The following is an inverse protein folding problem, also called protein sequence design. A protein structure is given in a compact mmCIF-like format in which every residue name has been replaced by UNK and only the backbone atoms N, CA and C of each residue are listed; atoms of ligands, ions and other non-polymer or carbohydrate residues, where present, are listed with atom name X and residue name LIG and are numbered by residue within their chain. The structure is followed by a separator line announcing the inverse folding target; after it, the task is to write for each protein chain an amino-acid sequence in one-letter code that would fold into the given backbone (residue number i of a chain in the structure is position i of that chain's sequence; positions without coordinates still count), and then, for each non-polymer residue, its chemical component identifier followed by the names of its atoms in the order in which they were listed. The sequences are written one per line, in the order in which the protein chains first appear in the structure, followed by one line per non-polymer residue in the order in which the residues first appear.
data_IF_112239766603
#
_entry.id   IF_112239766603
#
_cell.length_a   1.000
_cell.length_b   1.000
_cell.length_c   1.000
_cell.angle_alpha   90.00
_cell.angle_beta   90.00
_cell.angle_gamma   90.00
#
_symmetry.space_group_name_H-M   'P 1'
#
loop_
_entity.id
_entity.type
_entity.pdbx_description
1 polymer ?
#
# COMPACT_ATOMS: atom_id res chain seq x y z
N UNK A 1 7.14 19.52 1.49
CA UNK A 1 6.10 20.42 2.49
C UNK A 1 5.06 19.18 3.32
N UNK A 2 4.44 19.84 4.42
CA UNK A 2 3.20 19.12 4.70
C UNK A 2 1.86 19.42 4.14
N UNK A 3 1.68 20.39 2.90
CA UNK A 3 1.00 21.15 2.59
C UNK A 3 0.30 19.38 1.58
N UNK A 4 -0.81 19.72 2.05
CA UNK A 4 -1.98 18.50 0.69
C UNK A 4 -1.82 19.18 -0.80
N UNK A 5 -2.34 18.14 -1.87
CA UNK A 5 -2.50 18.78 -3.29
C UNK A 5 -3.11 19.50 -3.47
N UNK A 6 -4.52 20.03 -2.91
CA UNK A 6 -5.19 21.15 -2.90
C UNK A 6 -4.30 22.59 -2.43
N UNK A 7 -3.63 22.66 -1.25
CA UNK A 7 -2.68 23.54 -1.29
C UNK A 7 -2.06 24.23 -2.51
N UNK A 8 -1.05 23.05 -2.58
CA UNK A 8 -0.17 23.23 -3.60
C UNK A 8 -0.37 23.72 -4.53
N UNK A 9 -1.74 22.96 -4.88
CA UNK A 9 -2.31 23.44 -6.49
C UNK A 9 -3.52 24.88 -6.49
N UNK A 10 -3.39 25.61 -5.38
CA UNK A 10 -3.96 27.01 -5.03
C UNK A 10 -2.70 27.71 -5.08
N UNK A 11 -1.73 27.26 -4.77
CA UNK A 11 -0.86 28.33 -4.75
C UNK A 11 1.02 27.39 -5.33
N UNK A 12 0.73 27.55 -6.26
CA UNK A 12 1.73 26.93 -7.88
C UNK A 12 3.03 27.37 -7.19
N UNK A 13 3.86 26.76 -7.25
CA UNK A 13 5.75 26.85 -7.17
C UNK A 13 5.55 27.88 -8.53
N UNK A 14 6.32 28.93 -8.66
CA UNK A 14 6.71 29.30 -9.97
C UNK A 14 7.41 28.80 -10.84
N UNK A 15 7.09 28.72 -12.23
CA UNK A 15 7.31 28.59 -13.04
C UNK A 15 9.01 28.03 -12.90
N UNK A 16 9.68 27.08 -12.85
CA UNK A 16 11.80 26.57 -12.68
C UNK A 16 12.17 26.49 -11.53
N UNK A 17 11.47 26.99 -10.38
CA UNK A 17 11.81 27.19 -8.78
C UNK A 17 11.93 26.14 -7.87
N UNK A 18 11.69 25.11 -8.26
CA UNK A 18 11.89 24.04 -7.10
C UNK A 18 12.76 22.55 -8.02
N UNK A 19 13.06 22.29 -6.96
CA UNK A 19 13.92 20.55 -7.86
C UNK A 19 13.08 19.48 -7.84
N UNK A 20 11.68 19.74 -7.08
CA UNK A 20 10.46 18.99 -7.54
C UNK A 20 9.30 19.47 -6.61
N UNK A 21 8.35 19.52 -6.82
CA UNK A 21 7.12 19.31 -6.47
C UNK A 21 6.23 17.81 -5.59
N UNK A 22 6.40 18.09 -4.70
CA UNK A 22 6.25 17.65 -3.10
C UNK A 22 4.87 17.82 -2.57
N UNK A 23 3.83 16.90 -2.11
CA UNK A 23 3.02 16.90 -1.50
C UNK A 23 2.50 16.12 -0.52
N UNK A 24 1.61 15.46 0.65
CA UNK A 24 0.75 15.04 1.30
C UNK A 24 -0.12 13.83 0.86
N UNK A 25 -0.46 13.16 1.25
CA UNK A 25 -1.85 11.98 0.61
C UNK A 25 -2.54 11.46 1.31
N UNK A 26 -4.12 11.81 1.48
CA UNK A 26 -4.89 10.70 2.46
C UNK A 26 -6.04 10.43 1.56
N UNK A 27 -7.04 9.60 1.82
CA UNK A 27 -7.69 8.87 0.92
C UNK A 27 -9.12 9.55 1.80
N UNK A 28 -8.78 9.75 2.81
CA UNK A 28 -9.83 10.21 3.97
C UNK A 28 -10.20 11.58 4.54
N UNK A 29 -11.03 11.96 3.71
CA UNK A 29 -11.49 13.48 4.34
C UNK A 29 -12.78 13.83 4.60
N UNK A 30 -13.79 12.98 3.62
CA UNK A 30 -15.35 13.28 4.23
C UNK A 30 -15.84 11.74 4.45
N UNK A 31 -15.44 10.87 4.44
CA UNK A 31 -15.98 9.23 3.59
C UNK A 31 -14.69 8.55 4.49
N UNK A 32 -14.97 7.48 5.54
CA UNK A 32 -14.20 6.53 5.94
C UNK A 32 -14.77 5.13 6.00
N UNK A 33 -15.32 4.62 5.21
CA UNK A 33 -15.83 3.25 5.20
C UNK A 33 -14.72 2.54 3.87
N UNK A 34 -14.79 1.38 3.92
CA UNK A 34 -13.98 0.81 3.30
C UNK A 34 -14.14 1.11 1.63
N UNK A 35 -15.14 0.96 0.99
CA UNK A 35 -15.49 1.38 -0.57
C UNK A 35 -15.05 2.80 -0.52
N UNK A 36 -14.95 3.67 -0.18
CA UNK A 36 -14.50 5.22 -0.65
C UNK A 36 -13.16 4.88 -0.65
N UNK A 37 -12.66 4.09 0.59
CA UNK A 37 -11.18 4.28 1.04
C UNK A 37 -10.58 3.68 -0.65
N UNK A 38 -11.23 2.85 -0.97
CA UNK A 38 -10.72 2.01 -2.48
C UNK A 38 -10.90 3.37 -3.90
N UNK A 39 -12.02 3.64 -3.58
CA UNK A 39 -13.00 4.41 -4.62
C UNK A 39 -11.69 5.82 -4.59
N UNK A 40 -11.48 6.24 -3.57
CA UNK A 40 -10.07 7.36 -3.97
C UNK A 40 -8.88 6.94 -4.07
N UNK A 41 -8.45 5.24 -4.63
CA UNK A 41 -7.39 5.39 -5.36
C UNK A 41 -7.10 6.11 -6.60
N UNK A 42 -8.39 6.64 -7.56
CA UNK A 42 -8.51 7.35 -8.89
C UNK A 42 -7.95 8.37 -8.14
N UNK A 43 -8.37 9.24 -7.07
CA UNK A 43 -8.16 10.50 -6.89
C UNK A 43 -6.26 11.03 -6.89
N UNK A 44 -5.76 9.86 -6.60
CA UNK A 44 -4.10 9.69 -6.17
C UNK A 44 -3.78 10.04 -7.70
N UNK A 45 -4.05 9.80 -8.78
CA UNK A 45 -3.94 9.71 -9.95
C UNK A 45 -4.14 11.03 -10.75
N UNK A 46 -5.31 11.01 -10.17
CA UNK A 46 -6.04 12.65 -11.19
C UNK A 46 -5.31 13.49 -9.79
N UNK A 47 -4.42 13.48 -8.49
CA UNK A 47 -3.43 14.81 -8.35
C UNK A 47 -2.41 14.67 -8.89
N UNK A 48 -1.95 13.43 -9.74
CA UNK A 48 -0.37 13.65 -10.28
C UNK A 48 -0.52 14.34 -11.56
N UNK A 49 -1.38 13.99 -11.97
CA UNK A 49 -2.27 14.49 -13.31
C UNK A 49 -2.52 16.01 -13.37
N UNK A 50 -2.63 15.95 -12.24
CA UNK A 50 -3.36 17.91 -12.39
C UNK A 50 -2.18 18.91 -12.08
N UNK A 51 -0.91 17.88 -11.29
CA UNK A 51 0.40 18.64 -11.36
C UNK A 51 1.24 18.75 -11.93
N UNK A 52 1.21 17.74 -12.75
CA UNK A 52 1.30 18.04 -14.60
C UNK A 52 1.39 18.98 -15.34
N UNK A 53 0.23 19.55 -15.27
CA UNK A 53 -0.03 20.70 -15.65
C UNK A 53 0.45 21.95 -15.89
N UNK A 54 1.14 21.75 -13.99
CA UNK A 54 1.89 23.46 -14.16
C UNK A 54 3.21 22.79 -13.61
N UNK A 55 4.15 21.63 -13.85
CA UNK A 55 5.32 21.32 -13.44
C UNK A 55 6.01 20.09 -14.32
N UNK A 56 6.84 20.73 -15.27
CA UNK A 56 7.59 19.58 -15.58
C UNK A 56 8.96 18.88 -14.98
N UNK A 57 8.94 18.72 -13.61
CA UNK A 57 9.50 18.65 -12.17
C UNK A 57 9.24 17.18 -12.00
N UNK A 58 10.27 16.50 -11.24
CA UNK A 58 9.18 15.14 -10.57
C UNK A 58 8.33 15.36 -9.61
N UNK A 59 7.50 14.28 -9.39
CA UNK A 59 6.49 14.70 -8.75
C UNK A 59 7.19 13.47 -7.40
N UNK A 60 6.85 14.25 -6.21
CA UNK A 60 6.82 12.97 -5.09
C UNK A 60 5.72 13.31 -4.05
N UNK A 61 5.47 12.18 -3.89
CA UNK A 61 3.70 12.07 -2.81
C UNK A 61 4.34 11.59 -1.49
N UNK A 62 4.73 12.12 -0.36
CA UNK A 62 4.86 11.98 0.68
C UNK A 62 4.42 13.25 1.88
N UNK A 63 4.56 12.50 2.81
CA UNK A 63 4.20 11.02 3.05
C UNK A 63 2.60 10.74 2.60
N UNK A 64 1.96 9.57 2.16
CA UNK A 64 0.90 9.05 1.98
C UNK A 64 0.28 8.36 2.96
N UNK A 65 -0.59 8.38 3.54
CA UNK A 65 -1.21 7.67 5.04
C UNK A 65 -2.35 7.37 5.06
N UNK A 66 -3.39 6.21 5.62
CA UNK A 66 -4.28 6.04 6.04
C UNK A 66 -5.67 7.46 6.37
N UNK A 67 -4.80 7.77 7.21
CA UNK A 67 -5.51 9.46 7.74
C UNK A 67 -5.51 10.55 8.24
N UNK A 68 -5.71 11.47 7.92
CA UNK A 68 -4.78 12.82 7.73
C UNK A 68 -3.73 13.37 8.77
N UNK A 69 -2.94 13.43 8.62
CA UNK A 69 -2.10 13.86 9.69
C UNK A 69 -2.16 15.33 10.55
N UNK A 70 -2.49 15.20 11.77
CA UNK A 70 -2.65 16.38 12.19
C UNK A 70 -0.82 16.93 12.42
N UNK A 71 -1.39 18.19 12.79
CA UNK A 71 0.32 19.25 12.56
C UNK A 71 0.90 18.17 13.97
N UNK A 72 2.06 17.68 13.59
CA UNK A 72 3.00 17.46 15.06
C UNK A 72 3.33 18.20 16.03
N UNK A 73 2.87 19.79 15.57
CA UNK A 73 3.25 20.93 16.61
C UNK A 73 1.41 21.32 17.32
N UNK A 74 0.33 20.68 16.82
CA UNK A 74 -1.09 21.01 17.20
C UNK A 74 -0.96 19.47 18.58
N UNK A 75 -0.33 18.76 18.34
CA UNK A 75 -0.02 17.60 19.31
C UNK A 75 0.06 17.93 20.81
N UNK A 76 -0.70 18.56 21.51
CA UNK A 76 -0.38 18.97 23.05
C UNK A 76 -0.89 17.52 23.50
N UNK A 77 0.29 17.45 24.42
CA UNK A 77 0.50 16.34 25.41
C UNK A 77 -1.19 15.78 25.44
N UNK A 78 -1.20 14.72 25.33
CA UNK A 78 -2.97 14.03 25.61
C UNK A 78 -2.70 13.67 27.09
N UNK A 79 -2.85 14.90 27.87
CA UNK A 79 -2.69 14.80 29.60
C UNK A 79 -4.15 13.74 29.92
N UNK A 80 -3.73 12.29 30.06
CA UNK A 80 -5.04 11.74 30.69
C UNK A 80 -4.04 10.21 29.99
N UNK A 81 -5.49 8.98 30.46
CA UNK A 81 -5.59 7.49 29.37
C UNK A 81 -6.09 8.00 28.36
N UNK A 82 -5.52 7.77 27.24
CA UNK A 82 -6.05 7.34 26.28
C UNK A 82 -7.52 6.67 26.26
N UNK A 83 -8.60 6.84 26.07
CA UNK A 83 -9.84 6.15 25.91
C UNK A 83 -10.25 5.38 24.41
N UNK A 84 -9.89 5.96 23.46
CA UNK A 84 -10.41 6.07 22.05
C UNK A 84 -9.62 6.30 20.77
N UNK A 85 -9.14 6.39 20.04
CA UNK A 85 -7.80 6.37 19.13
C UNK A 85 -7.76 7.69 18.64
N UNK A 86 -6.82 8.33 18.17
CA UNK A 86 -6.56 9.70 18.07
C UNK A 86 -7.09 9.48 16.66
N UNK A 87 -7.56 10.54 16.27
CA UNK A 87 -8.43 11.05 14.83
C UNK A 87 -7.31 11.21 13.38
N UNK A 88 -6.04 10.56 14.00
CA UNK A 88 -4.86 10.72 12.88
C UNK A 88 -4.65 8.89 12.39
N UNK A 89 -4.96 8.53 13.39
CA UNK A 89 -5.11 6.73 13.48
C UNK A 89 -5.96 6.02 12.70
N UNK A 90 -5.67 5.01 11.88
CA UNK A 90 -6.51 4.29 11.39
C UNK A 90 -6.54 2.65 11.98
N UNK A 91 -7.44 1.82 12.37
CA UNK A 91 -7.25 0.34 12.34
C UNK A 91 -6.66 -0.63 11.39
N UNK A 92 -7.39 0.35 10.24
CA UNK A 92 -6.89 -0.92 9.04
C UNK A 92 -5.02 -0.20 9.08
N UNK A 93 -4.40 0.37 9.09
CA UNK A 93 -2.70 -0.17 9.18
C UNK A 93 -2.31 -1.01 9.82
N UNK A 94 -3.30 -1.75 10.43
CA UNK A 94 -3.42 -3.35 11.04
C UNK A 94 -3.75 -4.53 10.53
N UNK A 95 -4.75 -4.06 9.39
CA UNK A 95 -5.05 -4.90 8.81
C UNK A 95 -4.61 -5.85 7.17
N UNK A 96 -4.83 -6.39 6.51
CA UNK A 96 -4.98 -6.82 4.95
C UNK A 96 -5.24 -5.97 4.32
N UNK A 97 -6.54 -5.45 4.83
CA UNK A 97 -7.42 -4.42 3.77
C UNK A 97 -5.84 -2.86 3.86
N UNK A 98 -5.31 -2.89 4.51
CA UNK A 98 -4.58 -1.54 4.91
C UNK A 98 -3.27 -2.11 3.74
N UNK A 99 -2.79 -3.44 3.97
CA UNK A 99 -1.79 -3.82 3.30
C UNK A 99 -2.50 -4.15 1.43
N UNK A 100 -3.23 -4.60 1.16
CA UNK A 100 -3.99 -4.49 -0.03
C UNK A 100 -4.04 -3.09 -1.06
N UNK A 101 -4.87 -2.15 -0.19
CA UNK A 101 -4.99 -0.50 -0.13
C UNK A 101 -3.33 0.20 -0.58
N UNK A 102 -2.32 -0.66 0.33
CA UNK A 102 -1.20 0.34 -0.40
C UNK A 102 -0.47 -0.55 -1.46
N UNK A 103 -0.79 -1.54 -1.96
CA UNK A 103 -0.21 -2.03 -2.86
C UNK A 103 -1.42 -1.82 -3.91
N UNK A 104 -2.40 -1.44 -4.19
CA UNK A 104 -3.26 -0.52 -5.37
C UNK A 104 -2.60 0.73 -5.17
N UNK A 105 -2.29 1.70 -4.46
CA UNK A 105 -2.06 2.55 -4.41
C UNK A 105 -1.00 3.06 -4.68
N UNK A 106 -0.25 2.03 -4.56
CA UNK A 106 2.01 2.00 -5.33
C UNK A 106 1.48 2.03 -6.72
N UNK A 107 0.47 0.22 -7.05
CA UNK A 107 0.42 0.19 -8.46
C UNK A 107 -0.51 1.97 -9.28
N UNK A 108 -1.07 2.54 -8.77
CA UNK A 108 -2.32 3.59 -9.61
C UNK A 108 -1.05 4.51 -9.99
N UNK A 109 -0.35 5.01 -8.57
CA UNK A 109 1.09 5.98 -8.96
C UNK A 109 1.94 5.44 -9.47
N UNK A 110 2.91 4.69 -9.55
CA UNK A 110 3.21 4.00 -10.41
C UNK A 110 2.95 4.30 -11.87
N UNK A 111 1.83 3.74 -12.24
CA UNK A 111 1.19 3.58 -13.79
C UNK A 111 1.20 5.09 -14.36
N UNK A 112 1.30 5.85 -13.51
CA UNK A 112 1.29 7.42 -14.04
C UNK A 112 2.51 7.82 -15.09
N UNK A 113 3.64 7.18 -14.40
CA UNK A 113 4.95 7.33 -15.11
C UNK A 113 5.12 8.56 -14.22
N UNK A 114 5.05 9.52 -13.79
CA UNK A 114 5.64 11.09 -13.44
C UNK A 114 6.04 10.98 -12.04
N UNK A 115 5.40 9.59 -11.37
CA UNK A 115 6.01 9.44 -10.01
C UNK A 115 7.71 9.77 -9.81
N UNK A 116 8.25 10.31 -8.67
CA UNK A 116 9.80 10.34 -8.64
C UNK A 116 9.72 8.94 -7.74
N UNK A 117 9.06 9.47 -6.72
CA UNK A 117 9.47 8.97 -5.07
C UNK A 117 7.83 9.07 -4.20
N UNK A 118 7.76 7.50 -3.72
CA UNK A 118 6.37 7.49 -2.93
C UNK A 118 7.16 7.35 -1.24
N UNK A 119 6.67 7.95 -0.39
CA UNK A 119 6.78 7.90 1.31
C UNK A 119 5.33 7.51 1.83
N UNK A 120 5.30 5.89 2.43
CA UNK A 120 4.25 5.11 2.94
C UNK A 120 4.20 5.18 4.59
N UNK A 121 3.41 5.62 5.06
CA UNK A 121 3.34 5.47 6.97
C UNK A 121 4.95 6.27 7.65
N UNK A 122 4.46 5.94 9.06
CA UNK A 122 5.70 5.76 9.70
C UNK A 122 6.69 4.79 10.18
N UNK A 123 7.26 4.44 10.42
CA UNK A 123 8.24 3.25 10.64
C UNK A 123 7.86 2.04 11.84
N UNK A 124 7.57 3.34 12.98
CA UNK A 124 7.03 2.71 14.47
C UNK A 124 5.68 3.13 14.85
N UNK A 125 5.11 2.12 15.61
CA UNK A 125 3.77 2.40 16.48
C UNK A 125 2.38 2.19 15.49
N UNK A 126 1.32 2.55 15.68
CA UNK A 126 0.35 2.56 15.08
C UNK A 126 0.04 3.25 13.86
N UNK A 127 0.67 4.18 13.12
CA UNK A 127 0.94 4.62 12.08
C UNK A 127 2.03 4.28 10.98
N UNK A 128 2.62 3.52 11.77
CA UNK A 128 3.96 2.80 11.04
C UNK A 128 3.45 1.70 10.21
N UNK A 129 4.51 0.76 9.94
CA UNK A 129 4.69 -0.50 9.78
C UNK A 129 5.03 -1.44 10.30
N UNK A 130 5.41 -1.20 11.71
CA UNK A 130 5.45 -2.25 12.39
C UNK A 130 4.87 -1.32 14.61
N UNK A 131 4.99 -2.44 15.12
CA UNK A 131 4.40 -1.92 16.33
C UNK A 131 6.15 -1.54 17.26
N UNK A 132 5.96 -0.79 18.01
CA UNK A 132 7.49 -0.41 19.02
C UNK A 132 7.35 -1.57 19.96
N UNK A 133 8.47 -1.05 20.79
CA UNK A 133 9.13 -2.35 22.07
C UNK A 133 7.94 -2.16 23.29
N UNK A 134 7.17 -1.13 23.25
CA UNK A 134 6.14 -0.78 23.93
C UNK A 134 4.84 -1.03 23.96
N UNK A 135 4.27 -1.74 22.58
CA UNK A 135 3.28 -2.35 22.02
C UNK A 135 2.12 -1.20 22.10
N UNK A 136 1.10 -1.73 22.34
CA UNK A 136 -0.41 -0.69 21.80
C UNK A 136 -0.85 -0.06 22.83
N UNK A 137 -0.56 1.57 22.73
CA UNK A 137 -1.06 2.40 24.52
C UNK A 137 -2.57 1.90 24.55
N UNK A 138 -3.16 1.43 22.88
CA UNK A 138 -4.98 1.38 23.02
C UNK A 138 -5.09 -0.68 23.26
N UNK A 139 -4.88 -1.66 23.54
CA UNK A 139 -4.56 -2.80 22.74
C UNK A 139 -6.34 -3.42 22.69
N UNK A 140 -7.14 -2.80 23.08
CA UNK A 140 -8.70 -3.11 22.74
C UNK A 140 -9.26 -2.33 21.80
N UNK A 141 -8.27 -1.43 21.11
CA UNK A 141 -8.92 -0.59 20.25
C UNK A 141 -7.96 -1.35 18.59
N UNK A 142 -6.71 -1.05 19.33
CA UNK A 142 -5.66 -1.25 18.16
C UNK A 142 -4.73 -2.63 19.09
N UNK A 143 -4.95 -3.90 18.35
CA UNK A 143 -4.40 -5.07 19.09
C UNK A 143 -3.30 -5.82 18.57
N UNK A 144 -1.89 -4.66 18.68
CA UNK A 144 -0.50 -4.79 18.18
C UNK A 144 0.55 -5.25 19.49
N UNK A 145 1.49 -6.06 19.37
CA UNK A 145 1.77 -7.07 20.11
C UNK A 145 2.95 -5.96 20.26
N UNK A 146 4.42 -5.62 21.26
CA UNK A 146 5.56 -5.61 20.78
C UNK A 146 6.17 -5.96 19.72
N UNK A 147 6.87 -5.30 18.95
CA UNK A 147 7.50 -5.50 17.68
C UNK A 147 6.72 -6.47 16.59
N UNK A 148 5.42 -6.38 16.66
CA UNK A 148 4.89 -6.62 15.84
C UNK A 148 4.85 -6.44 14.25
N UNK A 149 5.12 -6.79 13.15
CA UNK A 149 5.15 -6.20 12.14
C UNK A 149 3.60 -6.28 11.37
N UNK A 150 3.02 -5.31 10.83
CA UNK A 150 1.72 -5.13 10.54
C UNK A 150 2.18 -5.82 8.63
N UNK A 151 0.27 -6.41 8.59
CA UNK A 151 0.34 -7.23 6.91
C UNK A 151 1.29 -5.99 5.80
N UNK A 152 1.10 -4.59 5.53
CA UNK A 152 1.73 -3.88 4.78
C UNK A 152 3.53 -4.17 5.06
N UNK A 153 3.91 -4.59 6.21
CA UNK A 153 5.34 -4.85 5.94
C UNK A 153 5.67 -5.90 4.82
N UNK A 154 4.78 -6.86 4.54
CA UNK A 154 5.20 -7.59 3.79
C UNK A 154 4.84 -7.18 2.55
N UNK A 155 4.16 -6.76 2.43
CA UNK A 155 3.53 -6.05 1.18
C UNK A 155 5.28 -5.28 0.74
N UNK A 156 5.66 -4.65 1.31
CA UNK A 156 7.01 -3.33 0.97
C UNK A 156 8.26 -4.35 1.15
N UNK A 157 8.22 -5.07 1.76
CA UNK A 157 9.40 -6.21 2.11
C UNK A 157 9.54 -7.06 0.60
N UNK A 158 8.04 -7.18 -0.02
CA UNK A 158 8.11 -8.17 -1.57
C UNK A 158 8.58 -7.39 -2.63
N UNK A 159 8.32 -6.15 -2.42
CA UNK A 159 8.65 -4.90 -3.24
C UNK A 159 10.24 -4.99 -3.36
N UNK A 160 10.66 -4.53 -2.01
CA UNK A 160 12.16 -3.98 -1.62
C UNK A 160 12.86 -5.22 -2.33
N UNK A 161 12.70 -6.27 -1.87
CA UNK A 161 13.75 -7.55 -2.23
C UNK A 161 13.86 -8.53 -3.41
N UNK A 162 12.58 -7.63 -4.28
CA UNK A 162 12.80 -7.82 -5.55
C UNK A 162 13.88 -7.29 -6.28
N UNK A 163 14.07 -6.10 -5.96
CA UNK A 163 14.84 -5.31 -6.59
C UNK A 163 14.99 -4.52 -8.12
N UNK A 164 13.75 -4.77 -8.43
CA UNK A 164 13.06 -4.33 -9.88
C UNK A 164 13.58 -3.13 -10.04
N UNK A 165 13.72 -2.85 -11.80
CA UNK A 165 14.43 -2.30 -12.90
C UNK A 165 12.90 -1.37 -13.43
N UNK A 166 12.19 -1.98 -13.75
CA UNK A 166 10.92 -1.49 -14.01
C UNK A 166 9.67 -2.05 -13.34
N UNK A 167 8.53 -1.24 -13.45
CA UNK A 167 6.86 -1.43 -13.34
C UNK A 167 5.99 -1.41 -14.14
N UNK A 168 5.62 -2.81 -14.60
CA UNK A 168 4.82 -3.01 -15.73
C UNK A 168 3.31 -2.48 -15.32
N UNK A 169 2.46 -1.74 -15.84
CA UNK A 169 0.95 -1.59 -15.67
C UNK A 169 0.45 -2.58 -15.88
N UNK A 170 -0.29 -3.08 -14.30
CA UNK A 170 -1.05 -4.07 -14.36
C UNK A 170 -2.91 -3.25 -14.69
N UNK A 171 -3.77 -3.99 -15.36
CA UNK A 171 -4.86 -3.67 -15.52
C UNK A 171 -5.67 -4.77 -14.53
N UNK A 172 -6.32 -4.14 -14.02
CA UNK A 172 -7.72 -4.93 -12.93
C UNK A 172 -9.13 -4.96 -14.47
N UNK A 173 -9.70 -6.00 -14.70
CA UNK A 173 -11.32 -5.60 -15.07
C UNK A 173 -11.93 -4.99 -13.96
N UNK A 174 -11.92 -5.20 -12.43
CA UNK A 174 -12.94 -5.10 -11.47
C UNK A 174 -11.70 -3.90 -10.56
N UNK A 175 -11.25 -3.15 -10.46
CA UNK A 175 -10.57 -2.23 -9.79
C UNK A 175 -10.88 -1.44 -8.49
N UNK A 176 -12.00 -1.40 -8.49
CA UNK A 176 -12.28 -1.42 -7.49
C UNK A 176 -12.79 -2.92 -6.48
N UNK A 177 -12.45 -3.88 -6.55
CA UNK A 177 -12.53 -5.51 -6.21
C UNK A 177 -11.31 -5.55 -5.98
N UNK A 178 -10.13 -5.82 -7.00
CA UNK A 178 -9.11 -6.54 -6.88
C UNK A 178 -7.79 -5.77 -7.99
N UNK A 179 -6.60 -5.43 -7.32
CA UNK A 179 -6.08 -4.75 -8.17
C UNK A 179 -4.22 -5.32 -7.79
N UNK A 180 -3.38 -4.77 -8.39
CA UNK A 180 -1.88 -5.64 -8.62
C UNK A 180 -0.56 -4.57 -9.33
N UNK A 181 0.56 -5.21 -9.13
CA UNK A 181 1.27 -4.53 -9.53
C UNK A 181 2.44 -5.60 -10.15
N UNK A 182 2.93 -5.04 -10.89
CA UNK A 182 3.53 -6.03 -11.69
C UNK A 182 5.07 -5.06 -11.89
N UNK A 183 6.10 -6.15 -11.21
CA UNK A 183 7.42 -5.96 -10.72
C UNK A 183 8.70 -6.56 -12.24
N UNK A 184 9.64 -5.78 -12.47
CA UNK A 184 10.73 -6.87 -13.61
C UNK A 184 11.76 -6.64 -13.01
N UNK A 185 12.87 -7.53 -13.37
CA UNK A 185 14.29 -7.60 -12.57
C UNK A 185 15.13 -6.78 -13.62
N UNK A 186 16.19 -7.09 -13.44
CA UNK A 186 17.68 -6.74 -14.29
C UNK A 186 17.67 -7.65 -15.39
N UNK A 187 17.53 -8.96 -15.08
CA UNK A 187 17.21 -10.26 -15.70
C UNK A 187 15.68 -10.78 -16.39
N UNK A 188 15.06 -10.21 -16.23
CA UNK A 188 13.56 -10.07 -17.06
C UNK A 188 12.53 -11.05 -16.21
N UNK A 189 13.21 -11.83 -14.83
CA UNK A 189 12.24 -11.94 -14.00
C UNK A 189 11.09 -11.32 -13.57
N UNK A 190 9.83 -11.49 -13.14
CA UNK A 190 8.90 -10.79 -13.29
C UNK A 190 8.05 -11.60 -11.98
N UNK A 191 7.63 -10.17 -10.74
CA UNK A 191 6.44 -10.55 -9.69
C UNK A 191 5.98 -9.92 -9.97
N UNK A 192 4.11 -10.57 -9.45
CA UNK A 192 3.05 -9.98 -9.46
C UNK A 192 2.61 -10.26 -8.15
N UNK A 193 2.39 -8.64 -7.20
CA UNK A 193 1.36 -8.78 -6.46
C UNK A 193 0.17 -8.47 -6.93
N UNK A 194 -1.03 -9.12 -6.02
CA UNK A 194 -2.07 -9.09 -6.33
C UNK A 194 -2.48 -8.95 -5.25
N UNK A 195 -3.99 -8.00 -5.05
CA UNK A 195 -4.73 -7.76 -3.71
C UNK A 195 -6.00 -8.04 -4.34
N UNK A 196 -6.71 -8.26 -3.13
CA UNK A 196 -8.30 -8.93 -2.76
C UNK A 196 -8.76 -7.29 -1.84
N UNK A 197 -9.60 -6.43 -3.14
CA UNK A 197 -9.99 -5.10 -1.69
C UNK A 197 -10.98 -5.35 -1.06
N UNK A 198 -11.95 -6.31 -1.59
CA UNK A 198 -12.81 -6.43 -1.06
C UNK A 198 -13.23 -7.31 0.18
N UNK A 199 -14.94 -7.41 0.66
CA UNK A 199 -14.73 -8.45 2.02
C UNK A 199 -15.01 -10.07 1.47
N UNK A 200 -15.41 -9.87 0.40
CA UNK A 200 -16.12 -11.14 -0.15
C UNK A 200 -14.85 -11.85 -1.22
N UNK A 201 -14.30 -13.10 -1.35
CA UNK A 201 -13.66 -14.23 -1.84
C UNK A 201 -13.36 -13.32 -3.59
N UNK A 202 -12.44 -13.52 -4.03
CA UNK A 202 -11.81 -13.50 -5.51
C UNK A 202 -11.51 -14.23 -6.21
N UNK A 203 -11.16 -14.53 -7.89
CA UNK A 203 -10.79 -15.70 -8.30
C UNK A 203 -10.21 -14.27 -9.35
N UNK A 204 -8.79 -14.39 -9.46
CA UNK A 204 -8.04 -13.59 -10.19
C UNK A 204 -7.30 -14.73 -11.22
N UNK A 205 -7.33 -13.85 -12.83
CA UNK A 205 -6.84 -14.82 -13.62
C UNK A 205 -5.88 -13.75 -14.42
N UNK A 206 -4.67 -13.75 -13.88
CA UNK A 206 -3.29 -13.36 -13.87
C UNK A 206 -2.90 -13.89 -15.51
N UNK A 207 -2.53 -13.33 -16.40
CA UNK A 207 -1.73 -13.40 -17.58
C UNK A 207 -0.72 -13.42 -17.45
N UNK A 208 0.42 -14.90 -18.07
CA UNK A 208 1.62 -15.26 -17.39
C UNK A 208 2.49 -15.33 -18.19
N UNK A 209 1.90 -16.14 -19.34
CA UNK A 209 2.52 -17.01 -20.22
C UNK A 209 2.08 -18.21 -19.62
N UNK A 210 3.26 -19.19 -20.59
CA UNK A 210 3.24 -20.77 -20.45
C UNK A 210 4.47 -21.16 -19.14
N UNK A 211 4.12 -22.07 -17.74
CA UNK A 211 5.12 -22.35 -17.61
C UNK A 211 4.43 -22.15 -15.94
N UNK A 212 5.29 -22.26 -15.05
CA UNK A 212 4.70 -22.23 -13.56
C UNK A 212 4.93 -21.17 -12.92
N UNK A 213 4.76 -20.96 -12.03
CA UNK A 213 4.59 -20.26 -10.73
C UNK A 213 4.85 -19.93 -9.47
N UNK A 214 5.38 -19.77 -8.45
CA UNK A 214 5.35 -19.58 -7.06
C UNK A 214 4.62 -18.51 -6.53
N UNK A 215 3.19 -19.12 -5.84
CA UNK A 215 2.55 -18.36 -4.94
C UNK A 215 2.48 -18.45 -3.67
N UNK A 216 2.62 -17.28 -2.50
CA UNK A 216 2.59 -16.93 -1.12
C UNK A 216 1.77 -16.07 -1.37
N UNK A 217 0.07 -16.39 -0.40
CA UNK A 217 -0.59 -15.54 -0.24
C UNK A 217 -0.76 -15.08 1.37
N UNK A 218 -0.72 -13.61 1.63
CA UNK A 218 -0.83 -13.65 2.97
C UNK A 218 -2.58 -13.07 3.26
N UNK A 219 -3.54 -13.80 4.37
CA UNK A 219 -4.70 -13.91 4.17
C UNK A 219 -5.01 -14.02 5.54
N UNK A 220 -6.20 -13.84 5.84
CA UNK A 220 -7.16 -14.68 7.35
C UNK A 220 -6.36 -15.70 8.05
N UNK A 221 -5.94 -16.54 7.70
CA UNK A 221 -5.84 -17.71 8.18
C UNK A 221 -4.27 -17.61 8.47
N UNK A 222 -3.67 -16.96 8.07
CA UNK A 222 -1.87 -16.50 8.51
C UNK A 222 -1.35 -15.24 8.98
N UNK A 223 -2.57 -14.52 8.53
CA UNK A 223 -1.58 -13.05 9.06
C UNK A 223 -1.31 -12.54 10.45
N UNK A 224 -1.77 -13.72 11.29
CA UNK A 224 -1.33 -13.36 12.74
C UNK A 224 0.30 -13.97 12.96
N UNK A 225 0.18 -14.87 12.33
CA UNK A 225 1.76 -15.70 12.44
C UNK A 225 2.81 -14.53 11.71
N UNK A 226 2.00 -14.32 10.60
CA UNK A 226 3.18 -13.33 9.00
C UNK A 226 3.39 -12.19 10.76
N UNK A 227 2.43 -11.91 10.84
CA UNK A 227 2.70 -10.17 11.76
C UNK A 227 3.56 -10.36 12.88
N UNK A 228 3.67 -11.70 13.61
CA UNK A 228 4.42 -12.56 15.13
C UNK A 228 5.52 -12.83 14.75
N UNK A 229 6.18 -13.39 13.50
CA UNK A 229 7.20 -14.48 12.61
C UNK A 229 7.22 -13.87 11.23
N UNK A 230 7.82 -12.83 11.01
CA UNK A 230 7.58 -12.13 9.61
C UNK A 230 8.93 -12.93 8.56
N UNK A 231 9.86 -13.14 9.30
CA UNK A 231 11.43 -14.24 8.86
C UNK A 231 10.66 -15.27 8.71
N UNK A 232 9.98 -16.11 9.47
CA UNK A 232 9.47 -17.45 9.19
C UNK A 232 8.35 -17.25 7.89
N UNK A 233 7.34 -16.46 7.99
CA UNK A 233 6.20 -16.60 6.80
C UNK A 233 7.27 -16.10 5.52
N UNK A 234 8.63 -15.04 5.20
CA UNK A 234 8.97 -14.72 4.12
C UNK A 234 9.86 -15.47 4.08
N UNK A 235 10.22 -16.70 4.72
CA UNK A 235 11.14 -17.99 3.93
C UNK A 235 10.42 -18.98 3.43
N UNK A 236 8.86 -18.48 3.59
CA UNK A 236 8.30 -19.91 3.24
C UNK A 236 8.01 -19.91 1.55
N UNK A 237 8.69 -20.94 0.79
CA UNK A 237 8.96 -20.99 -0.56
C UNK A 237 7.20 -20.69 -1.53
N UNK A 238 6.04 -20.86 -0.79
CA UNK A 238 4.89 -20.79 -1.54
C UNK A 238 4.38 -21.98 -2.29
N UNK A 239 3.19 -22.29 -2.63
CA UNK A 239 2.72 -23.34 -3.78
C UNK A 239 3.39 -23.08 -5.26
N UNK A 240 3.32 -23.96 -5.87
CA UNK A 240 3.53 -24.10 -7.13
C UNK A 240 2.60 -24.02 -8.02
N UNK A 241 2.29 -23.23 -8.52
CA UNK A 241 1.01 -23.36 -9.44
C UNK A 241 0.99 -23.30 -11.04
N UNK A 242 0.64 -24.10 -11.85
CA UNK A 242 1.01 -24.58 -13.63
C UNK A 242 -0.13 -23.58 -14.25
N UNK A 243 0.44 -22.70 -14.92
CA UNK A 243 -0.29 -21.98 -16.43
C UNK A 243 -1.00 -23.00 -16.90
N UNK A 244 -2.44 -22.47 -16.87
CA UNK A 244 -3.44 -23.16 -17.87
C UNK A 244 -3.70 -21.88 -18.77
N UNK A 245 -3.54 -22.25 -20.28
CA UNK A 245 -4.02 -21.15 -21.21
C UNK A 245 -2.94 -20.04 -21.30
N UNK A 246 -1.78 -20.18 -20.78
CA UNK A 246 -1.41 -18.88 -20.58
C UNK A 246 -1.42 -17.83 -19.65
N UNK A 247 -2.71 -18.73 -18.32
CA UNK A 247 -2.85 -17.91 -17.39
C UNK A 247 -2.70 -18.60 -15.55
N UNK A 248 -2.57 -17.86 -14.84
CA UNK A 248 -2.97 -18.43 -13.27
C UNK A 248 -3.83 -17.90 -12.77
N UNK A 249 -4.70 -19.04 -12.27
CA UNK A 249 -5.75 -19.01 -11.16
C UNK A 249 -5.46 -18.30 -9.78
N UNK A 250 -6.17 -17.52 -9.36
CA UNK A 250 -5.69 -17.00 -7.86
C UNK A 250 -6.89 -17.34 -7.62
N UNK A 251 -6.65 -18.19 -6.21
CA UNK A 251 -8.59 -18.03 -5.28
C UNK A 251 -8.41 -17.26 -4.09
N UNK A 252 -8.19 -15.61 -4.34
CA UNK A 252 -8.07 -14.71 -2.98
C UNK A 252 -9.17 -14.56 -1.77
N UNK A 253 -8.82 -14.89 -0.82
CA UNK A 253 -9.89 -14.85 -0.01
C UNK A 253 -9.94 -13.10 0.91
N UNK A 254 -11.10 -13.02 1.13
CA UNK A 254 -11.66 -11.54 1.40
C UNK A 254 -9.83 -10.58 1.98
N UNK A 255 -10.18 -10.00 1.83
CA UNK A 255 -9.04 -8.91 1.77
C UNK A 255 -7.47 -9.35 1.07
N UNK A 256 -6.97 -10.73 1.06
CA UNK A 256 -5.66 -11.22 0.93
C UNK A 256 -5.34 -10.77 0.16
N UNK A 257 -3.43 -10.79 -0.03
CA UNK A 257 -2.55 -10.28 -0.51
C UNK A 257 -2.08 -11.53 -1.43
N UNK A 258 -1.39 -11.33 -2.79
CA UNK A 258 -0.65 -12.72 -3.37
C UNK A 258 0.72 -12.05 -3.72
N UNK A 259 1.60 -12.75 -3.64
CA UNK A 259 2.71 -12.75 -4.18
C UNK A 259 3.26 -14.07 -5.08
N UNK A 260 3.27 -13.48 -6.37
CA UNK A 260 3.27 -14.65 -7.57
C UNK A 260 4.71 -13.94 -8.46
N UNK A 261 5.34 -14.98 -8.17
CA UNK A 261 7.15 -15.15 -8.51
C UNK A 261 7.13 -15.86 -9.82
N UNK A 262 7.10 -15.25 -11.23
CA UNK A 262 7.39 -16.10 -12.56
C UNK A 262 8.69 -16.17 -12.67
N UNK A 263 9.06 -17.48 -12.83
CA UNK A 263 10.46 -17.83 -13.84
C UNK A 263 10.65 -17.71 -15.08
#
# INVERSE_FOLDING_TARGET
TLDFFTEVNRCRPPAGSPAAVCYSNNPQVHAFDNLTLVENLAGQVANVESARHFTARPVVVSPITLRIRQNAGAAGEVAGALTELPGDVDPRQLSLLGAGWTLASMAHLAATGFVHSLTYFETTGWRGVLQDAAGSPLPGCFPSEPGMVFPVYHVLADIAEFQARQVHPTHSTHPLLADGLTLVDGRGRRRVLAANLSAEPQELKIKTGTGTARVRYLDETNATEAMRQPEGFRQQAGETVESAGGKIALALRPFAVARVDLG
#
